data_IF_886115221830
#
_entry.id   IF_886115221830
#
_cell.length_a   1.000
_cell.length_b   1.000
_cell.length_c   1.000
_cell.angle_alpha   90.00
_cell.angle_beta   90.00
_cell.angle_gamma   90.00
#
_symmetry.space_group_name_H-M   'P 1'
#
loop_
_entity.id
_entity.type
_entity.pdbx_description
1 polymer ?
#
# COMPACT_ATOMS: atom_id res chain seq x y z
N UNK A 1 -3.28 6.69 -13.36
CA UNK A 1 -3.32 5.71 -14.08
C UNK A 1 -3.39 4.48 -13.67
N UNK A 2 -2.54 4.02 -12.46
CA UNK A 2 -2.52 2.78 -11.50
C UNK A 2 -3.50 2.77 -10.70
N UNK A 3 -4.47 3.35 -10.03
CA UNK A 3 -5.42 3.31 -9.40
C UNK A 3 -7.02 2.21 -9.96
N UNK A 4 -6.96 2.65 -11.25
CA UNK A 4 -8.35 1.84 -11.80
C UNK A 4 -8.12 1.12 -13.18
N UNK A 5 -6.84 0.46 -13.05
CA UNK A 5 -6.43 -0.69 -12.92
C UNK A 5 -6.67 -1.73 -11.93
N UNK A 6 -6.03 -1.22 -10.79
CA UNK A 6 -6.04 -2.54 -9.72
C UNK A 6 -7.64 -2.62 -9.57
N UNK A 7 -8.48 -1.50 -9.50
CA UNK A 7 -9.95 -1.69 -9.02
C UNK A 7 -10.87 -2.75 -9.88
N UNK A 8 -10.37 -2.11 -11.52
CA UNK A 8 -10.88 -3.42 -12.34
C UNK A 8 -10.53 -4.73 -11.86
N UNK A 9 -9.33 -5.24 -11.75
CA UNK A 9 -8.73 -6.65 -10.92
C UNK A 9 -9.68 -6.72 -9.75
N UNK A 10 -9.98 -6.15 -8.93
CA UNK A 10 -10.51 -6.53 -7.40
C UNK A 10 -11.99 -6.58 -7.82
N UNK A 11 -12.41 -6.09 -8.80
CA UNK A 11 -14.21 -5.92 -8.87
C UNK A 11 -14.26 -7.35 -9.49
N UNK A 12 -13.24 -7.99 -10.63
CA UNK A 12 -13.89 -9.49 -10.54
C UNK A 12 -13.31 -10.36 -9.98
N UNK A 13 -12.48 -10.22 -9.04
CA UNK A 13 -11.91 -11.28 -8.44
C UNK A 13 -12.72 -12.27 -7.71
N UNK A 14 -13.94 -12.20 -7.18
CA UNK A 14 -14.81 -13.27 -6.91
C UNK A 14 -15.27 -13.83 -7.77
N UNK A 15 -15.75 -13.47 -8.94
CA UNK A 15 -15.97 -14.20 -10.68
C UNK A 15 -14.90 -15.04 -10.08
N UNK A 16 -13.93 -14.52 -10.58
CA UNK A 16 -12.70 -15.50 -11.32
C UNK A 16 -12.55 -16.60 -10.44
N UNK A 17 -12.32 -16.49 -9.17
CA UNK A 17 -12.17 -17.29 -7.85
C UNK A 17 -13.31 -18.33 -7.68
N UNK A 18 -14.74 -17.80 -7.78
CA UNK A 18 -15.41 -18.59 -8.33
C UNK A 18 -15.56 -19.92 -9.74
N UNK A 19 -15.15 -19.02 -10.82
CA UNK A 19 -14.75 -19.85 -11.79
C UNK A 19 -13.93 -20.90 -11.86
N UNK A 20 -12.73 -20.29 -11.53
CA UNK A 20 -11.56 -21.14 -11.19
C UNK A 20 -11.67 -22.69 -10.13
N UNK A 21 -12.15 -21.86 -8.89
CA UNK A 21 -13.08 -23.16 -8.22
C UNK A 21 -14.04 -24.32 -9.20
N UNK A 22 -14.69 -23.94 -9.92
CA UNK A 22 -15.39 -24.81 -10.74
C UNK A 22 -14.13 -25.65 -11.75
N UNK A 23 -13.77 -25.02 -12.44
CA UNK A 23 -12.70 -25.90 -12.85
C UNK A 23 -11.64 -26.42 -12.27
N UNK A 24 -10.78 -26.06 -10.84
CA UNK A 24 -10.62 -27.39 -10.32
C UNK A 24 -11.11 -28.47 -9.75
N UNK A 25 -12.30 -28.20 -9.41
CA UNK A 25 -13.06 -29.24 -9.24
C UNK A 25 -12.89 -31.09 -10.06
N UNK A 26 -13.62 -30.10 -11.62
CA UNK A 26 -13.94 -30.77 -12.65
C UNK A 26 -12.76 -31.29 -13.57
N UNK A 27 -11.59 -30.80 -13.26
CA UNK A 27 -10.21 -30.68 -13.85
C UNK A 27 -9.57 -32.37 -14.20
N UNK A 28 -9.70 -33.10 -15.45
CA UNK A 28 -9.09 -34.28 -15.48
C UNK A 28 -7.75 -34.42 -14.92
N UNK A 29 -7.44 -36.09 -14.26
CA UNK A 29 -6.40 -36.21 -13.67
C UNK A 29 -5.08 -35.67 -14.61
N UNK A 30 -5.65 -36.04 -16.00
CA UNK A 30 -4.37 -36.02 -17.31
C UNK A 30 -4.88 -34.26 -17.25
N UNK A 31 -5.62 -33.60 -16.98
CA UNK A 31 -5.58 -31.96 -17.29
C UNK A 31 -4.75 -31.12 -16.96
N UNK A 32 -4.89 -29.45 -16.70
CA UNK A 32 -3.76 -28.55 -16.39
C UNK A 32 -3.16 -29.19 -15.05
N UNK A 33 -2.07 -29.28 -14.86
CA UNK A 33 -1.05 -29.47 -13.54
C UNK A 33 -1.35 -28.95 -12.53
N UNK A 34 -1.52 -27.38 -13.49
CA UNK A 34 -1.38 -26.58 -11.81
C UNK A 34 -2.86 -26.58 -11.07
N UNK A 35 -4.05 -26.79 -11.61
CA UNK A 35 -5.35 -27.20 -11.25
C UNK A 35 -5.23 -28.18 -10.67
N UNK A 36 -4.76 -29.14 -10.99
CA UNK A 36 -4.47 -30.69 -9.69
C UNK A 36 -3.43 -30.82 -9.10
N UNK A 37 -2.45 -29.73 -8.89
CA UNK A 37 -1.88 -29.11 -7.91
C UNK A 37 -2.46 -28.40 -6.81
N UNK A 38 -3.31 -27.69 -7.12
CA UNK A 38 -4.60 -26.99 -6.14
C UNK A 38 -5.28 -27.66 -5.64
N UNK A 39 -5.53 -28.83 -6.61
CA UNK A 39 -6.71 -29.71 -5.81
C UNK A 39 -5.84 -30.56 -4.97
N UNK A 40 -4.97 -31.10 -4.80
CA UNK A 40 -4.00 -32.09 -4.14
C UNK A 40 -3.66 -31.13 -2.98
N UNK A 41 -2.93 -29.81 -3.24
CA UNK A 41 -2.35 -28.92 -1.94
C UNK A 41 -3.98 -29.02 -0.90
N UNK A 42 -4.93 -28.81 -1.24
CA UNK A 42 -6.21 -28.28 -0.60
C UNK A 42 -6.35 -29.92 0.33
N UNK A 43 -6.33 -30.66 -0.57
CA UNK A 43 -6.45 -32.07 0.61
C UNK A 43 -5.53 -32.64 0.96
N UNK A 44 -4.30 -31.88 0.82
CA UNK A 44 -2.85 -32.11 1.75
C UNK A 44 -2.78 -31.52 3.32
N UNK A 45 -3.39 -30.06 3.03
CA UNK A 45 -3.94 -29.39 4.21
C UNK A 45 -5.31 -29.27 4.48
N UNK A 46 -5.91 -30.37 4.55
CA UNK A 46 -7.50 -30.29 5.12
C UNK A 46 -7.14 -30.42 6.77
N UNK A 47 -7.74 -29.90 7.32
CA UNK A 47 -7.87 -29.78 8.98
C UNK A 47 -9.13 -30.19 9.15
N UNK A 48 -9.24 -30.49 10.27
CA UNK A 48 -10.78 -30.61 10.90
C UNK A 48 -11.18 -29.23 11.62
N UNK A 49 -10.78 -28.26 10.85
CA UNK A 49 -11.49 -26.68 11.39
C UNK A 49 -11.76 -26.03 9.77
N UNK A 50 -11.15 -26.45 8.46
CA UNK A 50 -11.25 -26.20 7.10
C UNK A 50 -11.67 -27.39 6.48
N UNK A 51 -13.35 -27.77 6.01
CA UNK A 51 -13.78 -28.26 5.05
C UNK A 51 -13.04 -28.60 3.77
N UNK A 52 -12.98 -29.82 2.89
CA UNK A 52 -12.08 -29.52 1.68
C UNK A 52 -12.82 -28.98 0.91
N UNK A 53 -14.29 -28.60 0.88
CA UNK A 53 -14.67 -27.10 -0.35
C UNK A 53 -14.35 -26.06 0.07
N UNK A 54 -13.99 -25.51 1.27
CA UNK A 54 -14.05 -24.26 1.63
C UNK A 54 -12.41 -23.85 1.83
N UNK A 55 -11.43 -25.11 1.93
CA UNK A 55 -10.03 -25.22 1.09
C UNK A 55 -9.80 -24.37 -0.16
N UNK A 56 -10.28 -25.54 -0.97
CA UNK A 56 -10.76 -25.15 -2.55
C UNK A 56 -10.84 -23.56 -2.76
N UNK A 57 -12.03 -23.38 -1.77
CA UNK A 57 -12.86 -21.69 -2.63
C UNK A 57 -11.39 -20.78 -2.24
N UNK A 58 -10.93 -20.76 -0.76
CA UNK A 58 -10.08 -19.84 -0.27
C UNK A 58 -8.93 -19.93 -0.92
N UNK A 59 -7.92 -21.43 -1.22
CA UNK A 59 -7.00 -21.37 -2.19
C UNK A 59 -7.36 -20.80 -3.76
N UNK A 60 -8.34 -20.61 -4.09
CA UNK A 60 -8.54 -20.45 -5.70
C UNK A 60 -9.13 -19.07 -5.57
N UNK A 61 -9.51 -18.27 -4.12
CA UNK A 61 -9.14 -17.05 -4.06
C UNK A 61 -8.00 -16.37 -4.08
N UNK A 62 -6.79 -16.85 -3.57
CA UNK A 62 -5.48 -16.71 -3.43
C UNK A 62 -5.00 -17.07 -5.33
N UNK A 63 -5.12 -17.86 -5.78
CA UNK A 63 -4.69 -18.09 -7.26
C UNK A 63 -5.34 -17.29 -7.79
N UNK A 64 -6.64 -16.52 -7.83
CA UNK A 64 -7.25 -15.66 -8.89
C UNK A 64 -6.24 -14.21 -8.84
N UNK A 65 -5.17 -14.32 -8.07
CA UNK A 65 -4.22 -13.21 -8.70
C UNK A 65 -3.33 -13.16 -9.22
N UNK A 66 -3.43 -14.94 -9.49
CA UNK A 66 -2.54 -14.97 -10.89
C UNK A 66 -3.06 -16.02 -11.59
N UNK A 67 -4.14 -15.95 -12.30
CA UNK A 67 -4.76 -16.32 -13.62
C UNK A 67 -4.00 -17.10 -14.26
N UNK A 68 -3.01 -15.82 -14.78
CA UNK A 68 -2.48 -15.17 -16.10
C UNK A 68 -1.66 -16.74 -16.14
N UNK A 69 -0.89 -16.66 -14.81
CA UNK A 69 0.21 -18.01 -15.03
C UNK A 69 -0.28 -18.98 -14.74
N UNK A 70 -1.45 -19.48 -14.34
CA UNK A 70 -2.09 -20.62 -13.51
C UNK A 70 -2.50 -21.20 -15.62
N UNK A 71 -3.10 -20.57 -16.97
CA UNK A 71 -3.37 -20.70 -17.83
C UNK A 71 -2.53 -20.57 -18.90
N UNK A 72 -0.80 -19.86 -18.84
CA UNK A 72 -0.39 -19.72 -19.57
C UNK A 72 0.56 -21.11 -20.35
N UNK A 73 0.50 -20.85 -22.00
CA UNK A 73 0.90 -21.46 -22.45
C UNK A 73 2.41 -21.81 -22.66
N UNK A 74 3.32 -21.92 -21.30
CA UNK A 74 4.62 -22.08 -21.66
C UNK A 74 4.50 -23.57 -21.30
N UNK A 75 5.21 -24.31 -22.10
CA UNK A 75 5.54 -25.74 -22.10
C UNK A 75 6.20 -25.96 -21.16
N UNK A 76 7.45 -25.11 -20.70
CA UNK A 76 7.92 -25.88 -19.44
C UNK A 76 7.14 -26.24 -18.37
N UNK A 77 5.80 -26.39 -18.31
CA UNK A 77 4.57 -27.32 -17.20
C UNK A 77 3.95 -27.97 -18.00
N UNK A 78 4.30 -28.27 -19.20
CA UNK A 78 3.33 -29.50 -19.62
C UNK A 78 4.02 -30.75 -18.70
N UNK A 79 4.98 -30.62 -18.57
CA UNK A 79 5.34 -32.02 -17.69
C UNK A 79 4.45 -32.35 -16.04
N UNK A 80 4.42 -33.63 -15.67
CA UNK A 80 4.12 -34.15 -14.40
C UNK A 80 5.07 -32.68 -13.37
N UNK A 81 4.54 -32.08 -12.51
CA UNK A 81 5.07 -31.39 -11.45
C UNK A 81 5.90 -31.92 -10.82
N UNK A 82 7.16 -31.94 -10.57
CA UNK A 82 8.15 -32.28 -9.33
C UNK A 82 7.64 -32.11 -8.20
N UNK A 83 7.78 -33.21 -7.14
CA UNK A 83 7.29 -33.51 -5.73
C UNK A 83 7.77 -32.15 -4.95
N UNK A 84 9.12 -31.54 -5.40
CA UNK A 84 9.76 -30.36 -4.93
C UNK A 84 8.81 -29.09 -5.38
N UNK A 85 8.27 -29.29 -6.43
CA UNK A 85 7.32 -28.13 -6.85
C UNK A 85 6.32 -28.22 -5.93
N UNK A 86 5.77 -29.25 -5.89
CA UNK A 86 4.24 -29.34 -5.32
C UNK A 86 4.58 -29.25 -3.28
N UNK A 87 5.56 -29.70 -2.93
CA UNK A 87 6.29 -28.89 -1.34
C UNK A 87 5.89 -27.35 -1.50
N UNK A 88 6.85 -26.63 -2.79
CA UNK A 88 6.38 -25.13 -2.67
C UNK A 88 5.38 -24.48 -3.01
N UNK A 89 4.32 -25.40 -3.43
CA UNK A 89 2.88 -25.15 -3.80
C UNK A 89 1.89 -24.99 -1.98
N UNK A 90 2.42 -26.33 -1.02
CA UNK A 90 1.80 -26.45 -0.07
C UNK A 90 2.56 -25.80 1.22
N UNK A 91 3.56 -25.22 1.25
CA UNK A 91 4.48 -24.33 1.75
C UNK A 91 3.86 -22.93 2.16
N UNK A 92 3.42 -22.52 0.65
CA UNK A 92 2.74 -21.03 0.26
C UNK A 92 1.32 -21.06 0.99
N UNK A 93 0.83 -22.11 0.31
CA UNK A 93 -0.95 -22.64 0.72
C UNK A 93 -1.11 -22.45 2.45
N UNK A 94 -0.04 -23.17 3.11
CA UNK A 94 -0.29 -23.42 4.36
C UNK A 94 0.05 -21.86 5.58
N UNK A 95 0.92 -21.62 4.81
CA UNK A 95 0.85 -19.88 5.30
C UNK A 95 -0.15 -19.10 4.97
N UNK A 96 -0.56 -19.08 3.74
CA UNK A 96 -1.75 -18.35 3.32
C UNK A 96 -2.95 -18.50 4.37
N UNK A 97 -3.07 -20.21 4.89
CA UNK A 97 -4.04 -20.74 5.84
C UNK A 97 -3.67 -20.34 7.53
N UNK A 98 -2.90 -19.95 7.52
CA UNK A 98 -2.35 -19.73 8.64
C UNK A 98 -1.79 -21.01 9.57
N UNK A 99 -1.52 -21.93 8.91
CA UNK A 99 -1.24 -22.98 9.63
C UNK A 99 0.46 -23.48 10.69
N UNK A 100 0.20 -22.84 11.70
CA UNK A 100 1.93 -22.79 12.55
C UNK A 100 2.28 -24.08 12.55
N UNK A 101 1.65 -25.03 12.71
CA UNK A 101 2.00 -26.30 12.75
C UNK A 101 2.78 -26.84 11.96
N UNK A 102 2.14 -26.56 10.18
CA UNK A 102 2.62 -27.05 9.16
C UNK A 102 4.29 -25.99 8.69
N UNK A 103 4.46 -24.78 9.17
CA UNK A 103 5.37 -23.90 9.20
C UNK A 103 6.48 -24.64 10.37
N UNK A 104 6.24 -25.11 11.29
CA UNK A 104 7.08 -25.18 12.10
C UNK A 104 7.60 -26.55 11.57
N UNK A 105 7.22 -27.94 10.98
CA UNK A 105 7.75 -28.97 10.24
C UNK A 105 8.55 -28.21 9.03
N UNK A 106 8.77 -26.92 8.39
CA UNK A 106 9.44 -26.59 7.70
C UNK A 106 10.58 -25.64 8.05
N UNK A 107 10.68 -24.76 8.79
CA UNK A 107 11.43 -24.10 9.51
C UNK A 107 10.73 -22.72 8.53
N UNK A 108 10.26 -22.15 8.70
CA UNK A 108 9.87 -21.23 7.95
C UNK A 108 9.98 -20.85 6.86
N UNK A 109 9.45 -21.19 5.92
CA UNK A 109 9.68 -21.54 4.13
C UNK A 109 9.26 -20.10 3.78
N UNK A 110 10.43 -19.87 2.67
CA UNK A 110 10.91 -19.08 1.82
C UNK A 110 10.83 -18.81 0.38
N UNK A 111 9.13 -19.73 -0.09
CA UNK A 111 9.69 -20.42 -0.98
C UNK A 111 7.88 -19.09 -1.85
N UNK A 112 8.53 -19.36 -3.29
CA UNK A 112 8.21 -18.45 -4.56
C UNK A 112 6.85 -19.24 -4.95
N UNK A 113 5.69 -19.22 -5.05
CA UNK A 113 4.60 -20.09 -5.86
C UNK A 113 4.69 -19.92 -6.57
N UNK A 114 4.40 -20.37 -8.11
CA UNK A 114 3.55 -20.31 -9.07
C UNK A 114 2.38 -19.99 -8.97
N UNK A 115 1.70 -20.71 -8.61
CA UNK A 115 0.16 -20.34 -7.87
C UNK A 115 -0.10 -19.11 -7.12
N UNK A 116 0.36 -19.75 -5.43
CA UNK A 116 0.07 -18.48 -4.86
C UNK A 116 1.24 -17.61 -4.11
N UNK A 117 2.31 -17.41 -4.96
CA UNK A 117 2.96 -16.28 -4.89
C UNK A 117 3.73 -16.82 -3.60
N UNK A 118 4.49 -15.19 -3.41
CA UNK A 118 5.90 -15.32 -1.89
C UNK A 118 5.30 -15.43 -0.56
N UNK A 119 5.60 -16.83 -0.26
CA UNK A 119 4.92 -17.23 1.03
C UNK A 119 5.58 -15.98 2.37
N UNK A 120 6.45 -14.94 1.74
CA UNK A 120 6.62 -14.22 2.94
C UNK A 120 5.53 -12.95 3.10
N UNK A 121 5.31 -12.39 1.51
CA UNK A 121 3.84 -11.74 1.13
C UNK A 121 2.73 -12.11 1.79
N UNK A 122 2.30 -13.47 1.86
CA UNK A 122 1.45 -13.80 2.18
C UNK A 122 0.89 -14.13 3.73
N UNK A 123 2.60 -14.27 4.63
CA UNK A 123 2.91 -14.72 6.10
C UNK A 123 1.97 -13.11 6.41
N UNK A 124 2.88 -11.59 5.50
CA UNK A 124 2.20 -10.50 6.18
C UNK A 124 0.94 -10.32 6.00
N UNK A 125 0.10 -10.43 5.30
CA UNK A 125 -0.73 -10.52 4.34
C UNK A 125 -2.30 -11.17 4.91
N UNK A 126 -1.62 -12.02 5.23
CA UNK A 126 -2.89 -13.27 5.89
C UNK A 126 -2.70 -13.24 7.05
N UNK A 127 -1.22 -13.59 7.81
CA UNK A 127 -0.80 -14.31 8.61
C UNK A 127 -1.09 -13.73 10.22
N UNK A 128 -1.37 -14.68 11.28
CA UNK A 128 -1.23 -14.03 12.67
C UNK A 128 -0.26 -13.44 12.98
N UNK A 129 0.09 -12.97 14.44
CA UNK A 129 1.13 -12.15 14.92
C UNK A 129 1.98 -13.13 14.84
N UNK A 130 1.52 -14.27 15.61
CA UNK A 130 2.95 -15.72 15.82
C UNK A 130 3.19 -16.11 14.71
N UNK A 131 2.86 -16.14 13.28
CA UNK A 131 2.98 -16.21 12.16
C UNK A 131 3.97 -15.24 11.79
N UNK A 132 4.27 -13.93 12.09
CA UNK A 132 4.76 -12.56 11.64
C UNK A 132 5.71 -13.09 12.60
N UNK A 133 5.54 -13.15 13.47
CA UNK A 133 6.95 -13.40 15.07
C UNK A 133 7.78 -14.30 14.46
N UNK A 134 7.46 -16.06 13.34
CA UNK A 134 8.06 -16.81 13.44
C UNK A 134 8.92 -15.78 11.82
N UNK A 135 8.35 -15.20 11.30
CA UNK A 135 9.37 -14.90 9.75
C UNK A 135 9.93 -13.39 10.23
N UNK A 136 9.94 -12.93 11.41
CA UNK A 136 10.42 -12.21 12.04
C UNK A 136 11.71 -12.48 12.79
N UNK A 137 11.70 -13.79 13.53
CA UNK A 137 12.61 -14.10 14.20
C UNK A 137 13.61 -15.37 13.79
N UNK A 138 13.22 -15.94 12.47
CA UNK A 138 14.31 -16.84 11.63
C UNK A 138 15.73 -15.82 11.28
N UNK A 139 16.95 -16.75 11.34
CA UNK A 139 18.34 -15.87 11.20
C UNK A 139 19.27 -14.84 10.11
N UNK A 140 18.11 -14.70 9.55
CA UNK A 140 18.46 -14.13 8.03
C UNK A 140 18.70 -12.47 8.32
N UNK A 141 18.72 -11.64 9.43
CA UNK A 141 18.30 -10.46 9.92
C UNK A 141 19.03 -10.46 10.88
N UNK A 142 19.94 -10.04 10.33
CA UNK A 142 21.07 -8.91 11.18
C UNK A 142 20.56 -7.16 11.63
N UNK A 143 19.81 -6.86 10.66
CA UNK A 143 19.07 -5.95 10.55
C UNK A 143 17.83 -5.90 10.28
N UNK A 144 16.59 -4.57 10.84
CA UNK A 144 15.56 -4.81 10.46
C UNK A 144 15.37 -4.88 8.81
N UNK A 145 14.75 -5.95 8.11
CA UNK A 145 14.23 -6.05 7.13
C UNK A 145 14.77 -5.32 6.24
N UNK A 146 15.16 -5.30 5.05
CA UNK A 146 14.85 -4.56 3.98
C UNK A 146 13.52 -4.75 2.61
N UNK A 147 13.29 -6.08 3.06
CA UNK A 147 11.58 -6.67 2.87
C UNK A 147 10.60 -6.26 3.52
N UNK A 148 10.30 -5.08 4.48
CA UNK A 148 9.53 -4.97 5.49
C UNK A 148 9.12 -3.52 4.64
N UNK A 149 9.75 -2.66 3.51
CA UNK A 149 9.36 -1.90 2.08
C UNK A 149 8.21 -2.12 1.54
N UNK A 150 8.30 -3.67 1.15
CA UNK A 150 7.50 -4.31 -0.21
C UNK A 150 5.91 -5.11 0.48
N UNK A 151 6.06 -5.32 1.92
CA UNK A 151 5.28 -5.66 2.83
C UNK A 151 4.53 -4.68 3.79
N UNK A 152 5.09 -4.02 3.40
CA UNK A 152 4.22 -2.38 4.68
C UNK A 152 3.09 -1.85 3.84
N UNK A 153 2.80 -1.70 2.77
CA UNK A 153 1.86 -1.18 2.06
C UNK A 153 1.00 -2.42 2.32
N UNK A 154 0.42 -3.74 2.27
CA UNK A 154 -0.17 -4.64 2.14
C UNK A 154 -0.07 -5.35 3.32
N UNK A 155 0.50 -4.61 4.80
CA UNK A 155 0.15 -5.32 6.09
C UNK A 155 -1.40 -5.30 6.34
N UNK A 156 -2.47 -6.48 6.65
CA UNK A 156 -3.64 -6.16 7.13
C UNK A 156 -3.89 -5.42 8.55
N UNK A 157 -4.47 -4.84 8.71
CA UNK A 157 -4.93 -4.32 10.42
C UNK A 157 -3.74 -3.60 11.09
N UNK A 158 -3.99 -2.47 11.72
CA UNK A 158 -3.34 -1.65 12.37
C UNK A 158 -2.37 -2.50 13.34
N UNK A 159 -2.12 -3.21 14.16
CA UNK A 159 -1.72 -3.97 14.90
C UNK A 159 -0.81 -4.96 14.55
N UNK A 160 -0.63 -5.32 13.86
CA UNK A 160 0.33 -5.75 13.10
C UNK A 160 1.18 -5.23 12.26
N UNK A 161 0.62 -3.85 11.94
CA UNK A 161 1.64 -3.27 11.18
C UNK A 161 2.30 -2.70 12.34
N UNK A 162 1.89 -2.11 12.92
CA UNK A 162 2.74 -1.20 14.37
C UNK A 162 3.91 -1.93 15.11
N UNK A 163 3.64 -3.68 15.22
CA UNK A 163 4.06 -4.43 15.99
C UNK A 163 5.99 -4.86 14.89
N UNK A 164 5.30 -5.08 13.85
CA UNK A 164 6.39 -4.96 13.04
C UNK A 164 6.97 -4.14 12.42
N UNK A 165 6.58 -2.99 12.72
CA UNK A 165 7.67 -1.69 12.69
C UNK A 165 8.63 -1.37 14.24
N UNK A 166 7.98 -2.45 15.56
CA UNK A 166 8.47 -2.13 16.58
C UNK A 166 9.21 -3.62 16.69
N UNK A 167 9.04 -4.12 15.81
CA UNK A 167 10.40 -5.28 15.85
C UNK A 167 11.74 -5.09 16.06
N UNK A 168 12.17 -5.20 16.94
CA UNK A 168 13.91 -5.18 17.69
C UNK A 168 14.15 -3.49 17.76
N UNK A 169 13.20 -2.71 18.08
CA UNK A 169 13.37 -1.18 17.98
C UNK A 169 13.97 -0.68 19.27
N UNK A 170 13.93 -1.70 20.31
CA UNK A 170 15.09 -1.36 21.66
C UNK A 170 16.76 -1.77 21.15
N UNK A 171 16.94 -3.02 20.21
CA UNK A 171 18.15 -3.57 19.98
C UNK A 171 19.06 -2.38 19.09
N UNK A 172 17.85 -1.88 17.86
CA UNK A 172 18.05 -1.47 16.91
C UNK A 172 17.06 -0.16 16.71
N UNK A 173 17.54 0.96 17.33
CA UNK A 173 16.43 2.62 17.33
C UNK A 173 16.55 2.71 15.83
N UNK A 174 15.44 3.43 15.27
CA UNK A 174 15.22 3.88 13.83
C UNK A 174 16.24 4.93 13.44
N UNK A 175 17.06 4.64 12.60
CA UNK A 175 18.59 5.77 12.07
C UNK A 175 17.94 6.91 10.63
N UNK A 176 16.99 8.18 11.50
CA UNK A 176 16.93 9.31 10.35
C UNK A 176 17.70 10.03 10.04
N UNK A 177 18.99 10.09 10.64
CA UNK A 177 20.14 10.80 10.08
C UNK A 177 21.28 10.35 8.59
N UNK A 178 21.51 10.96 8.02
CA UNK A 178 22.02 10.61 6.73
C UNK A 178 23.34 9.62 7.26
N UNK A 179 22.73 8.59 6.96
CA UNK A 179 24.20 7.02 7.22
C UNK A 179 23.43 6.42 6.03
N UNK A 180 24.67 5.21 6.06
CA UNK A 180 24.22 4.05 4.98
C UNK A 180 22.44 3.72 5.58
N UNK A 181 22.41 3.70 6.46
CA UNK A 181 20.88 3.18 6.54
C UNK A 181 19.41 3.88 6.49
N UNK A 182 20.32 5.12 6.80
CA UNK A 182 19.25 6.28 6.40
C UNK A 182 18.56 6.22 5.37
N UNK A 183 18.66 5.15 4.06
CA UNK A 183 18.78 5.37 2.83
C UNK A 183 17.62 3.95 2.71
N UNK A 184 18.23 3.44 3.38
CA UNK A 184 16.94 1.91 3.22
C UNK A 184 15.89 2.09 4.03
N UNK A 185 16.42 2.26 5.48
CA UNK A 185 14.89 2.72 6.14
C UNK A 185 13.94 4.25 5.51
N UNK A 186 14.72 4.64 5.11
CA UNK A 186 13.98 5.88 4.22
C UNK A 186 12.96 5.77 3.07
N UNK A 187 13.46 4.60 2.62
CA UNK A 187 12.57 3.96 1.57
C UNK A 187 11.42 3.32 2.27
N UNK A 188 11.96 2.23 2.98
CA UNK A 188 10.85 1.42 3.89
C UNK A 188 9.83 1.96 5.08
N UNK A 189 10.10 3.47 5.03
CA UNK A 189 9.01 3.95 5.35
C UNK A 189 8.50 4.90 4.27
N UNK A 190 8.51 5.59 3.42
CA UNK A 190 8.07 5.91 2.05
C UNK A 190 7.09 5.20 1.22
N UNK A 191 7.07 3.71 1.82
CA UNK A 191 6.12 3.07 1.19
C UNK A 191 4.75 2.64 2.09
N UNK A 192 5.18 2.70 3.21
CA UNK A 192 4.42 2.46 4.49
C UNK A 192 3.61 3.62 4.37
N UNK A 193 4.34 5.34 4.19
CA UNK A 193 3.26 6.22 3.75
C UNK A 193 2.21 6.08 2.66
N UNK A 194 2.46 5.46 1.66
CA UNK A 194 1.09 5.39 0.78
C UNK A 194 0.18 4.51 1.30
N UNK A 195 -0.01 4.25 2.15
CA UNK A 195 -1.40 3.62 2.71
C UNK A 195 -2.94 4.93 2.75
N UNK A 196 -3.75 4.39 2.96
CA UNK A 196 -5.04 5.42 3.15
C UNK A 196 -5.08 5.57 4.68
N UNK A 197 -4.59 4.67 5.50
CA UNK A 197 -4.93 4.58 6.84
C UNK A 197 -4.39 5.98 7.80
N UNK A 198 -5.07 6.81 7.96
CA UNK A 198 -4.24 8.20 8.97
C UNK A 198 -3.90 7.65 10.15
N UNK A 199 -4.29 6.57 10.77
CA UNK A 199 -3.44 5.56 12.09
C UNK A 199 -2.40 5.09 11.66
N UNK A 200 -2.05 4.17 10.81
CA UNK A 200 -0.70 3.96 10.32
C UNK A 200 0.27 5.48 10.48
N UNK A 201 -0.26 6.75 9.48
CA UNK A 201 0.48 7.99 9.27
C UNK A 201 0.89 8.51 10.52
N UNK A 202 -0.05 8.59 11.57
CA UNK A 202 0.06 8.66 12.99
C UNK A 202 1.61 8.18 13.37
N UNK A 203 1.29 6.99 13.21
CA UNK A 203 2.55 6.47 14.17
C UNK A 203 3.91 6.37 13.48
N UNK A 204 3.59 6.13 12.24
CA UNK A 204 5.12 6.41 11.59
C UNK A 204 5.87 7.65 11.88
N UNK A 205 4.97 9.07 11.89
CA UNK A 205 5.23 10.07 12.22
C UNK A 205 6.06 10.33 13.73
N UNK A 206 5.00 9.25 14.98
CA UNK A 206 5.77 8.96 15.68
C UNK A 206 6.76 8.50 15.93
N UNK A 207 7.27 6.81 15.18
CA UNK A 207 8.68 6.48 15.48
C UNK A 207 9.56 7.74 14.98
N UNK A 208 9.24 8.22 13.82
CA UNK A 208 10.05 9.58 13.32
C UNK A 208 10.00 10.89 14.59
N UNK A 209 9.59 10.90 15.35
CA UNK A 209 10.15 11.41 16.48
C UNK A 209 10.89 11.03 17.42
N UNK A 210 10.51 10.01 17.75
CA UNK A 210 11.19 8.97 18.88
C UNK A 210 12.58 8.86 18.41
N UNK A 211 12.73 8.33 16.71
CA UNK A 211 14.36 7.90 16.24
C UNK A 211 15.14 9.49 15.83
N UNK A 212 14.21 10.32 16.35
CA UNK A 212 14.86 12.13 16.44
C UNK A 212 15.70 12.88 17.07
N UNK A 213 15.14 11.71 18.84
CA UNK A 213 15.70 12.22 19.83
C UNK A 213 17.41 12.68 20.36
N UNK A 214 17.80 14.19 19.80
CA UNK A 214 19.25 13.68 19.79
C UNK A 214 18.89 15.42 18.89
N UNK A 215 18.06 15.35 17.98
CA UNK A 215 18.19 17.43 17.43
C UNK A 215 16.71 17.65 18.01
N UNK A 216 17.43 19.09 18.09
CA UNK A 216 16.80 20.06 18.96
C UNK A 216 15.65 20.90 17.97
N UNK A 217 15.07 19.97 17.74
CA UNK A 217 14.30 20.21 16.00
C UNK A 217 12.55 20.01 16.64
N UNK A 218 11.62 19.92 16.75
CA UNK A 218 9.92 19.51 17.46
C UNK A 218 9.65 18.75 15.78
N UNK A 219 10.33 19.71 14.78
CA UNK A 219 9.88 18.85 13.04
C UNK A 219 10.91 17.50 13.04
N UNK A 220 10.34 16.39 12.69
CA UNK A 220 10.71 15.23 12.30
C UNK A 220 11.67 15.48 11.05
N UNK A 221 11.65 16.84 10.01
CA UNK A 221 11.56 16.97 9.06
C UNK A 221 12.86 17.88 8.67
N UNK A 222 13.76 18.56 10.13
CA UNK A 222 14.46 19.61 9.65
C UNK A 222 15.59 19.19 9.86
N UNK A 223 17.09 20.38 9.48
CA UNK A 223 16.52 21.32 8.70
C UNK A 223 18.47 21.77 7.98
N UNK A 224 18.25 22.23 6.71
CA UNK A 224 19.66 23.18 6.26
C UNK A 224 19.31 21.99 4.44
N UNK A 225 19.15 22.61 3.17
CA UNK A 225 19.26 24.07 3.27
C UNK A 225 17.79 24.16 1.80
N UNK A 226 17.76 25.52 1.47
CA UNK A 226 17.94 26.28 -0.07
C UNK A 226 17.16 25.22 -0.83
N UNK A 227 15.64 25.18 -1.29
CA UNK A 227 14.65 24.27 -1.82
C UNK A 227 15.14 23.02 -1.82
N UNK A 228 14.11 22.29 -1.22
CA UNK A 228 13.94 21.08 -1.28
C UNK A 228 13.34 20.96 -3.10
N UNK A 229 13.86 21.16 -4.00
CA UNK A 229 14.25 20.77 -5.28
C UNK A 229 13.90 19.48 -5.41
N UNK A 230 12.92 18.34 -5.13
CA UNK A 230 13.01 16.91 -5.17
C UNK A 230 12.50 16.27 -3.81
N UNK A 231 11.41 15.68 -3.14
CA UNK A 231 11.60 14.21 -3.30
C UNK A 231 10.75 13.41 -1.93
N UNK A 232 10.35 14.16 -0.70
CA UNK A 232 9.68 13.66 0.00
C UNK A 232 8.41 14.39 0.96
N UNK A 233 8.76 15.46 1.64
CA UNK A 233 7.86 16.30 1.97
C UNK A 233 6.32 16.29 1.20
N UNK A 234 6.42 17.56 -0.02
CA UNK A 234 5.79 17.72 -1.29
C UNK A 234 5.20 16.36 -1.93
N UNK A 235 6.09 15.15 -1.94
CA UNK A 235 5.81 14.28 -2.43
C UNK A 235 4.81 13.35 -2.07
N UNK A 236 4.87 13.33 -0.33
CA UNK A 236 3.92 12.58 0.20
C UNK A 236 2.63 13.12 0.57
N UNK A 237 2.93 14.56 0.38
CA UNK A 237 1.10 15.55 0.35
C UNK A 237 0.54 15.37 -0.67
N UNK A 238 1.36 15.57 -1.96
CA UNK A 238 1.01 15.16 -3.18
C UNK A 238 0.35 13.37 -3.90
N UNK A 239 0.84 12.65 -2.92
CA UNK A 239 0.69 11.53 -3.01
C UNK A 239 -0.76 10.88 -2.45
N UNK A 240 -1.00 11.50 -1.16
CA UNK A 240 -2.35 12.11 0.02
C UNK A 240 -3.53 12.52 -1.04
N UNK A 241 -3.08 13.55 -2.05
CA UNK A 241 -4.36 14.55 -2.79
C UNK A 241 -4.72 13.27 -4.09
N UNK A 242 -3.40 12.86 -4.84
CA UNK A 242 -3.55 11.67 -5.97
C UNK A 242 -5.00 11.08 -5.65
N UNK A 243 -4.62 10.41 -4.19
CA UNK A 243 -5.24 9.62 -3.43
C UNK A 243 -6.44 9.83 -3.54
N UNK A 244 -6.75 10.56 -2.61
CA UNK A 244 -8.33 11.10 -2.02
C UNK A 244 -8.33 11.33 -0.78
N UNK A 245 -6.64 11.17 0.40
CA UNK A 245 -6.93 11.00 1.45
C UNK A 245 -6.94 12.10 2.57
N UNK A 246 -7.66 12.86 2.50
CA UNK A 246 -8.11 14.54 3.15
C UNK A 246 -7.52 14.05 4.47
N UNK A 247 -8.05 13.27 5.50
CA UNK A 247 -7.10 12.98 6.53
C UNK A 247 -5.88 12.59 6.99
N UNK A 248 -5.36 12.25 6.08
CA UNK A 248 -3.88 11.82 6.01
C UNK A 248 -3.59 13.53 5.98
N UNK A 249 -4.08 14.46 4.91
CA UNK A 249 -3.49 15.61 4.13
C UNK A 249 -3.95 16.38 5.88
N UNK A 250 -4.99 16.85 6.59
CA UNK A 250 -4.65 16.84 7.60
C UNK A 250 -4.03 17.16 8.62
N UNK A 251 -3.62 15.64 8.28
CA UNK A 251 -2.91 15.07 9.60
C UNK A 251 -1.32 16.05 9.41
N UNK A 252 -0.91 15.71 7.91
CA UNK A 252 0.40 15.81 7.51
C UNK A 252 0.57 17.58 7.78
N UNK A 253 -0.22 18.68 7.64
CA UNK A 253 -0.51 19.88 7.80
C UNK A 253 -0.60 20.25 9.59
N UNK A 254 -1.27 19.61 10.32
CA UNK A 254 -1.15 19.72 11.59
C UNK A 254 0.69 19.43 11.91
N UNK A 255 1.66 18.87 11.23
CA UNK A 255 3.03 18.59 11.57
C UNK A 255 3.81 19.57 11.01
N UNK A 256 3.00 20.73 10.37
CA UNK A 256 4.04 22.04 10.30
C UNK A 256 4.54 21.93 8.86
N UNK A 257 3.80 21.41 7.89
CA UNK A 257 4.39 21.54 6.40
C UNK A 257 4.33 23.17 5.51
N UNK A 258 5.60 23.26 5.73
CA UNK A 258 6.10 24.39 5.13
C UNK A 258 5.68 25.18 4.04
N UNK A 259 5.12 24.35 3.10
CA UNK A 259 4.82 24.93 1.26
C UNK A 259 3.34 25.23 1.12
N UNK A 260 2.55 26.15 1.76
CA UNK A 260 1.35 25.72 1.68
C UNK A 260 0.63 26.53 0.12
N UNK A 261 1.42 26.97 -0.68
CA UNK A 261 1.24 27.38 -1.77
C UNK A 261 0.72 26.18 -2.59
N UNK A 262 2.10 25.97 -2.62
CA UNK A 262 2.16 24.44 -3.73
C UNK A 262 1.06 23.56 -3.59
N UNK A 263 0.30 23.09 -1.81
CA UNK A 263 -0.17 22.09 -1.37
C UNK A 263 -1.37 22.48 -1.53
N UNK A 264 -2.23 23.64 -1.49
CA UNK A 264 -3.06 24.69 -1.78
C UNK A 264 -3.68 24.32 -3.49
N UNK A 265 -2.58 24.17 -4.22
CA UNK A 265 -3.12 24.29 -5.86
C UNK A 265 -3.02 22.81 -6.04
N UNK A 266 -1.91 22.12 -5.47
CA UNK A 266 -2.37 20.20 -5.58
C UNK A 266 -4.11 19.90 -4.79
N UNK A 267 -4.62 20.46 -3.54
CA UNK A 267 -5.61 20.12 -3.58
C UNK A 267 -6.88 20.74 -4.18
N UNK A 268 -6.73 22.10 -5.01
CA UNK A 268 -7.66 22.45 -5.43
C UNK A 268 -7.63 21.67 -6.88
N UNK A 269 -6.24 21.29 -8.02
CA UNK A 269 -6.02 20.40 -8.96
C UNK A 269 -6.78 19.66 -8.47
N UNK A 270 -6.95 18.74 -7.19
CA UNK A 270 -7.14 17.28 -7.14
C UNK A 270 -8.87 17.41 -6.77
N UNK A 271 -9.92 18.23 -6.35
CA UNK A 271 -11.04 18.40 -5.97
C UNK A 271 -11.24 18.18 -4.68
N UNK A 272 -9.98 18.77 -3.55
CA UNK A 272 -10.38 17.92 -2.04
C UNK A 272 -10.75 19.54 -1.14
N UNK A 273 -12.35 20.13 -1.47
CA UNK A 273 -12.37 21.34 -1.08
C UNK A 273 -12.30 21.89 0.68
N UNK A 274 -12.57 20.53 1.49
CA UNK A 274 -12.44 20.42 2.65
C UNK A 274 -10.94 21.02 3.03
N UNK A 275 -10.22 20.51 2.58
CA UNK A 275 -8.52 20.81 2.26
C UNK A 275 -8.24 22.27 1.99
N UNK A 276 -8.35 22.49 0.91
CA UNK A 276 -8.23 23.71 0.19
C UNK A 276 -9.27 24.89 1.49
N UNK A 277 -10.24 24.64 1.79
CA UNK A 277 -10.36 25.60 3.19
C UNK A 277 -9.98 25.91 4.52
N UNK A 278 -8.90 24.67 4.88
CA UNK A 278 -8.60 24.20 5.87
C UNK A 278 -6.97 24.86 5.79
N UNK A 279 -6.30 24.99 4.37
CA UNK A 279 -5.41 25.79 4.10
C UNK A 279 -5.50 27.30 3.72
N UNK A 280 -6.41 27.51 3.36
CA UNK A 280 -6.67 29.14 3.13
C UNK A 280 -6.74 29.82 5.07
N UNK A 281 -7.51 29.30 5.46
CA UNK A 281 -7.66 29.52 7.13
C UNK A 281 -6.15 29.33 8.10
N UNK A 282 -5.43 28.79 7.37
CA UNK A 282 -3.96 29.19 7.57
C UNK A 282 -2.94 29.87 7.09
N UNK A 283 -3.45 31.06 5.96
CA UNK A 283 -2.70 31.91 5.09
C UNK A 283 -2.33 31.15 3.64
N UNK A 284 -3.07 30.56 3.20
CA UNK A 284 -2.39 29.52 2.09
C UNK A 284 -2.64 30.92 0.84
N UNK A 285 -1.60 31.30 -0.16
CA UNK A 285 -2.14 31.79 -0.68
C UNK A 285 -3.63 31.23 -1.95
N UNK A 286 -4.52 31.68 -1.90
CA UNK A 286 -5.84 31.63 -2.99
C UNK A 286 -5.91 31.86 -4.06
N UNK A 287 -5.17 32.49 -4.53
CA UNK A 287 -4.66 32.96 -5.99
C UNK A 287 -3.96 31.58 -6.82
N UNK A 288 -3.84 30.98 -6.18
CA UNK A 288 -3.14 29.95 -7.02
C UNK A 288 -4.09 28.79 -6.87
N UNK A 289 -4.99 28.95 -5.80
CA UNK A 289 -5.91 27.42 -5.80
C UNK A 289 -7.23 27.91 -6.91
N UNK A 290 -7.26 29.21 -7.09
CA UNK A 290 -8.66 29.56 -7.76
C UNK A 290 -8.45 29.28 -9.31
N UNK A 291 -7.15 29.42 -9.34
CA UNK A 291 -6.77 29.26 -11.31
C UNK A 291 -6.05 27.61 -11.47
N UNK A 292 -6.50 27.00 -10.18
CA UNK A 292 -6.00 25.69 -10.11
C UNK A 292 -7.24 24.85 -10.40
N UNK A 293 -8.55 25.21 -9.62
CA UNK A 293 -9.75 24.98 -9.72
C UNK A 293 -10.44 25.35 -10.87
N UNK A 294 -10.34 26.45 -11.34
CA UNK A 294 -11.21 26.70 -12.62
C UNK A 294 -10.05 25.78 -13.97
N UNK A 295 -9.18 25.91 -14.03
CA UNK A 295 -8.33 25.55 -15.08
C UNK A 295 -8.97 23.66 -15.15
N UNK A 296 -9.30 23.16 -14.09
CA UNK A 296 -9.85 21.78 -14.27
C UNK A 296 -11.47 21.36 -14.34
N UNK A 297 -12.14 22.83 -13.98
CA UNK A 297 -13.88 23.02 -13.89
C UNK A 297 -14.35 22.09 -12.58
N UNK A 298 -13.59 22.51 -11.68
CA UNK A 298 -13.93 22.29 -10.16
C UNK A 298 -15.07 23.76 -9.84
N UNK A 299 -16.04 23.47 -9.99
CA UNK A 299 -17.15 24.55 -9.79
C UNK A 299 -17.17 24.78 -8.26
N UNK A 300 -17.52 23.26 -7.45
CA UNK A 300 -18.00 23.58 -6.08
C UNK A 300 -16.42 24.33 -5.50
N UNK A 301 -15.22 23.83 -5.92
CA UNK A 301 -13.68 24.85 -5.23
C UNK A 301 -13.80 26.27 -5.61
N UNK A 302 -14.30 26.57 -6.76
CA UNK A 302 -14.68 27.63 -7.49
C UNK A 302 -15.36 28.85 -6.35
N UNK A 303 -16.42 28.10 -6.10
CA UNK A 303 -17.87 28.78 -5.65
C UNK A 303 -17.09 29.14 -4.00
N UNK A 304 -16.43 28.00 -3.58
CA UNK A 304 -16.02 27.64 -1.62
C UNK A 304 -14.36 28.60 -1.70
N UNK A 305 -13.70 29.02 -2.85
CA UNK A 305 -12.83 30.24 -3.22
C UNK A 305 -13.69 31.55 -2.69
N UNK A 306 -14.23 31.50 -4.03
CA UNK A 306 -15.10 33.23 -4.28
C UNK A 306 -15.80 33.46 -2.87
N UNK A 307 -16.40 32.16 -1.72
CA UNK A 307 -16.86 32.77 -0.65
C UNK A 307 -16.50 33.36 0.33
N UNK A 308 -14.50 32.87 0.45
CA UNK A 308 -14.02 33.48 1.11
C UNK A 308 -13.19 34.60 0.72
N UNK A 309 -13.64 35.80 -0.30
CA UNK A 309 -13.44 36.77 -0.84
C UNK A 309 -11.99 36.60 -1.34
N UNK A 310 -11.39 35.15 -2.19
CA UNK A 310 -10.67 34.99 -3.32
C UNK A 310 -10.94 36.09 -4.46
N UNK A 311 -9.81 36.98 -4.72
CA UNK A 311 -10.02 38.03 -5.82
C UNK A 311 -9.74 37.43 -7.20
N UNK A 312 -11.16 37.21 -8.13
CA UNK A 312 -10.95 36.53 -9.76
C UNK A 312 -10.71 37.43 -10.53
N UNK A 313 -9.48 38.69 -10.64
CA UNK A 313 -9.53 39.48 -11.57
C UNK A 313 -7.77 39.51 -11.19
N UNK A 314 -7.59 39.45 -9.79
CA UNK A 314 -5.99 39.43 -8.89
C UNK A 314 -4.85 38.29 -9.47
N UNK A 315 -6.19 36.89 -10.08
CA UNK A 315 -5.29 35.99 -10.82
C UNK A 315 -4.56 35.80 -12.15
N UNK A 316 -4.65 37.18 -13.02
CA UNK A 316 -3.36 37.39 -14.05
C UNK A 316 -4.20 37.35 -15.28
N UNK A 317 -4.22 38.37 -16.37
CA UNK A 317 -4.51 38.89 -16.71
C UNK A 317 -4.93 37.74 -18.33
N UNK A 318 -4.15 36.74 -18.35
CA UNK A 318 -4.24 35.85 -19.69
C UNK A 318 -5.12 34.18 -19.40
N UNK A 319 -5.67 34.49 -18.20
CA UNK A 319 -6.46 33.04 -17.72
C UNK A 319 -7.70 33.36 -16.73
N UNK A 320 -8.43 34.22 -16.98
CA UNK A 320 -9.39 34.23 -15.85
C UNK A 320 -9.98 33.14 -15.64
N UNK A 321 -9.90 32.74 -14.23
CA UNK A 321 -11.00 31.63 -13.72
C UNK A 321 -12.78 31.90 -14.16
N UNK A 322 -12.98 32.94 -14.63
CA UNK A 322 -14.63 33.49 -15.21
C UNK A 322 -14.59 32.64 -16.19
N UNK A 323 -13.52 32.53 -17.58
CA UNK A 323 -13.63 32.37 -18.62
C UNK A 323 -13.99 31.33 -18.69
N UNK A 324 -13.19 30.10 -17.73
CA UNK A 324 -13.16 28.45 -17.49
C UNK A 324 -14.57 28.39 -16.66
N UNK A 325 -14.88 28.63 -15.47
CA UNK A 325 -16.22 28.44 -15.08
C UNK A 325 -17.55 29.05 -16.18
N UNK A 326 -17.34 29.54 -16.77
CA UNK A 326 -18.48 29.98 -18.01
C UNK A 326 -18.49 28.97 -18.66
N UNK A 327 -17.53 27.84 -18.91
CA UNK A 327 -17.35 27.01 -20.23
C UNK A 327 -17.67 25.47 -19.88
N UNK A 328 -17.86 25.56 -18.01
CA UNK A 328 -18.42 23.86 -18.00
C UNK A 328 -19.73 24.01 -17.19
N UNK A 329 -20.50 25.36 -17.02
CA UNK A 329 -21.59 25.72 -16.14
C UNK A 329 -22.96 25.56 -17.51
N UNK A 330 -22.30 25.01 -18.75
CA UNK A 330 -23.49 24.99 -19.88
C UNK A 330 -24.16 23.50 -19.97
#
# INVERSE_FOLDING_TARGET
MLGTRLSLELKFQPFVASSLGHRVLNESDNGNAMLISIRRVAHRLQSVEISYPRSISSLCKLAASNVRRIFSSNPSFVGSMRQEDFNVHCQAAAVYLNSLYEIDKWETPRVESAIFGSSFELAFRFGSMDMIDRYLNDTYWENRSPGLSRVARHIRGLAIFQHVFRYRIADLSWCFIRDGRYTSERVQLGYALKTPDPARWEFIMDLHRLGNNGSTSPCVWHRSERVCSSGSRSSHIFCGFQQGHTAIVQLLLGYGARTLAAITIAAAWSGHTAVVQSLIRRGADQKGALVAAARKGDGDIVRVLLEIDADPDEAGTELSAIGYASTTLG
#
